data_IF_302108977806
#
_entry.id   IF_302108977806
#
_cell.length_a   1.000
_cell.length_b   1.000
_cell.length_c   1.000
_cell.angle_alpha   90.00
_cell.angle_beta   90.00
_cell.angle_gamma   90.00
#
_symmetry.space_group_name_H-M   'P 1'
#
loop_
_entity.id
_entity.type
_entity.pdbx_description
1 polymer ?
#
# COMPACT_ATOMS: atom_id res chain seq x y z
N UNK A 1 18.78 -4.74 9.05
CA UNK A 1 18.30 -6.68 9.79
C UNK A 1 18.06 -7.02 8.17
N UNK A 2 17.61 -8.01 7.91
CA UNK A 2 17.31 -9.01 6.53
C UNK A 2 15.53 -8.92 7.32
N UNK A 3 14.63 -8.69 5.99
CA UNK A 3 13.45 -8.21 6.53
C UNK A 3 12.50 -9.53 5.95
N UNK A 4 13.25 -10.80 5.00
CA UNK A 4 12.74 -11.65 5.12
C UNK A 4 12.27 -12.94 5.96
N UNK A 5 13.33 -13.10 6.92
CA UNK A 5 13.63 -13.68 8.07
C UNK A 5 12.63 -13.28 9.18
N UNK A 6 12.58 -12.03 9.42
CA UNK A 6 11.84 -11.11 10.28
C UNK A 6 9.99 -11.21 9.78
N UNK A 7 9.96 -11.29 8.75
CA UNK A 7 8.44 -11.58 7.98
C UNK A 7 8.25 -12.98 7.91
N UNK A 8 9.03 -13.76 7.79
CA UNK A 8 8.70 -15.54 8.40
C UNK A 8 7.95 -15.37 9.88
N UNK A 9 9.27 -15.12 10.56
CA UNK A 9 9.17 -14.92 12.06
C UNK A 9 7.73 -14.43 12.62
N UNK A 10 7.31 -13.18 12.60
CA UNK A 10 6.30 -12.25 12.87
C UNK A 10 4.62 -13.11 12.30
N UNK A 11 5.27 -13.51 10.70
CA UNK A 11 4.32 -13.98 10.33
C UNK A 11 3.67 -15.77 11.17
N UNK A 12 4.75 -16.35 11.25
CA UNK A 12 4.46 -17.73 12.19
C UNK A 12 3.89 -17.62 13.53
N UNK A 13 4.41 -16.59 14.14
CA UNK A 13 4.25 -16.21 15.34
C UNK A 13 2.60 -15.92 15.33
N UNK A 14 2.39 -14.62 14.32
CA UNK A 14 0.63 -14.81 14.19
C UNK A 14 -0.15 -15.96 14.06
N UNK A 15 0.06 -17.43 13.31
CA UNK A 15 -0.20 -17.94 12.61
C UNK A 15 -0.55 -18.15 11.28
N UNK A 16 -0.10 -16.89 10.21
CA UNK A 16 -0.20 -16.76 9.22
C UNK A 16 0.73 -16.83 8.23
N UNK A 17 1.66 -17.80 8.62
CA UNK A 17 2.56 -18.71 8.02
C UNK A 17 2.80 -20.12 8.67
N UNK A 18 2.91 -21.30 7.87
CA UNK A 18 3.52 -22.61 9.05
C UNK A 18 5.16 -22.24 9.24
N UNK A 19 5.26 -23.26 9.65
CA UNK A 19 7.04 -22.83 10.42
C UNK A 19 7.66 -23.26 9.36
N UNK A 20 7.20 -24.35 8.15
CA UNK A 20 7.97 -24.78 7.11
C UNK A 20 8.29 -24.23 6.15
N UNK A 21 6.94 -23.01 6.05
CA UNK A 21 6.60 -22.68 4.83
C UNK A 21 7.54 -21.58 4.00
N UNK A 22 8.40 -21.44 2.82
CA UNK A 22 9.18 -20.85 2.43
C UNK A 22 8.39 -18.87 2.20
N UNK A 23 8.94 -18.09 2.48
CA UNK A 23 8.82 -16.83 1.84
C UNK A 23 9.03 -16.60 0.20
N UNK A 24 8.56 -16.24 -0.21
CA UNK A 24 8.54 -16.48 -1.96
C UNK A 24 7.46 -14.94 -2.08
N UNK A 25 8.09 -14.61 -3.39
CA UNK A 25 7.60 -13.01 -3.54
C UNK A 25 6.22 -12.94 -3.76
N UNK A 26 5.50 -14.13 -4.24
CA UNK A 26 3.90 -14.19 -3.90
C UNK A 26 3.51 -14.44 -2.24
N UNK A 27 4.38 -14.77 -1.56
CA UNK A 27 3.74 -14.92 -0.12
C UNK A 27 4.08 -13.65 0.66
N UNK A 28 5.45 -13.37 0.47
CA UNK A 28 5.35 -11.91 0.86
C UNK A 28 4.51 -10.66 0.73
N UNK A 29 3.88 -10.88 -0.63
CA UNK A 29 2.42 -9.80 -0.96
C UNK A 29 1.86 -10.08 -0.75
N UNK A 30 1.24 -11.42 -0.52
CA UNK A 30 -0.35 -11.73 0.80
C UNK A 30 0.19 -11.62 2.02
N UNK A 31 1.26 -11.68 2.61
CA UNK A 31 1.00 -11.78 3.87
C UNK A 31 0.81 -9.56 3.99
N UNK A 32 2.06 -9.13 3.20
CA UNK A 32 1.93 -7.24 3.36
C UNK A 32 0.73 -6.62 2.86
N UNK A 33 -0.38 -7.55 1.95
CA UNK A 33 -1.42 -6.83 1.46
C UNK A 33 -2.36 -7.28 2.49
N UNK A 34 -2.03 -8.44 3.18
CA UNK A 34 -3.78 -8.20 4.36
C UNK A 34 -3.01 -8.00 6.11
N UNK A 35 -2.11 -7.43 5.97
CA UNK A 35 -1.48 -6.25 6.84
C UNK A 35 -2.71 -5.48 7.27
N UNK A 36 -3.28 -4.65 8.28
CA UNK A 36 -5.01 -4.07 8.82
C UNK A 36 -4.06 -2.57 7.69
N UNK A 37 -4.77 -2.06 7.57
CA UNK A 37 -4.73 -0.99 6.47
C UNK A 37 -4.94 0.42 7.79
N UNK A 38 -3.52 0.72 8.52
CA UNK A 38 -3.66 1.59 9.40
C UNK A 38 -2.16 1.76 9.44
N UNK A 39 -2.06 3.26 10.22
CA UNK A 39 -0.83 3.89 10.19
C UNK A 39 -0.23 3.47 11.56
N UNK A 40 0.91 2.66 11.10
CA UNK A 40 2.38 2.47 12.17
C UNK A 40 2.91 3.60 13.08
N UNK A 41 3.37 3.50 13.63
CA UNK A 41 4.01 4.60 14.67
C UNK A 41 5.33 5.41 13.46
N UNK A 42 5.81 4.77 12.42
CA UNK A 42 6.47 5.23 11.50
C UNK A 42 6.95 4.24 10.54
N UNK A 43 6.80 4.34 9.15
CA UNK A 43 6.98 3.82 7.89
C UNK A 43 8.20 2.90 7.39
N UNK A 44 8.94 2.82 8.62
CA UNK A 44 10.13 2.20 8.06
C UNK A 44 9.60 0.50 8.43
N UNK A 45 10.17 -0.27 6.91
CA UNK A 45 10.34 -1.30 6.93
C UNK A 45 9.76 -2.54 8.14
N UNK A 46 10.80 -2.31 9.16
CA UNK A 46 11.01 -3.10 10.77
C UNK A 46 9.62 -2.71 11.39
N UNK A 47 9.16 -1.50 11.45
CA UNK A 47 7.99 -0.77 12.17
C UNK A 47 7.04 -1.85 11.93
N UNK A 48 6.55 -1.62 10.35
CA UNK A 48 5.62 -1.92 9.69
C UNK A 48 5.29 -3.53 10.12
N UNK A 49 6.65 -4.04 9.45
CA UNK A 49 6.47 -5.66 10.21
C UNK A 49 6.45 -5.77 11.62
N UNK A 50 6.95 -5.72 12.49
CA UNK A 50 6.81 -5.49 14.08
C UNK A 50 5.46 -5.12 14.32
N UNK A 51 4.45 -4.04 13.94
CA UNK A 51 3.52 -3.45 14.29
C UNK A 51 2.47 -4.39 13.61
N UNK A 52 2.17 -5.17 12.67
CA UNK A 52 1.64 -6.15 11.76
C UNK A 52 0.49 -5.16 10.60
N UNK A 53 0.97 -3.72 10.49
CA UNK A 53 0.05 -2.72 9.95
C UNK A 53 0.54 -1.76 9.17
N UNK A 54 -0.10 -0.68 8.28
CA UNK A 54 0.62 -0.12 7.10
C UNK A 54 -0.26 0.29 6.29
N UNK A 55 -0.01 1.66 5.86
CA UNK A 55 -1.41 2.19 4.85
C UNK A 55 -0.29 2.11 3.52
N UNK A 56 -0.49 2.93 2.33
CA UNK A 56 0.16 2.27 1.12
C UNK A 56 1.11 2.62 1.36
N UNK A 57 1.88 3.87 1.90
CA UNK A 57 3.26 4.19 2.03
C UNK A 57 4.01 2.73 2.95
N UNK A 58 3.74 2.73 4.16
CA UNK A 58 4.32 1.61 4.90
C UNK A 58 4.54 0.36 3.90
N UNK A 59 3.26 -0.34 3.77
CA UNK A 59 3.53 -1.67 3.19
C UNK A 59 4.17 -1.55 1.74
N UNK A 60 4.42 -0.54 1.29
CA UNK A 60 4.63 -0.82 -0.08
C UNK A 60 6.44 -0.49 -0.12
N UNK A 61 6.96 0.24 1.49
CA UNK A 61 8.47 0.50 1.47
C UNK A 61 8.38 -1.17 1.85
N UNK A 62 8.02 -1.66 2.85
CA UNK A 62 8.34 -2.74 2.91
C UNK A 62 8.39 -4.03 2.11
N UNK A 63 6.97 -4.21 1.35
CA UNK A 63 6.90 -5.12 -0.15
C UNK A 63 8.46 -4.88 -0.55
N UNK A 64 8.35 -3.17 -1.07
CA UNK A 64 9.80 -2.94 -2.21
C UNK A 64 10.76 -4.15 -1.66
N UNK A 65 11.31 -3.68 -0.27
CA UNK A 65 12.52 -4.35 0.36
C UNK A 65 12.78 -5.83 0.31
N UNK A 66 11.47 -6.36 0.91
CA UNK A 66 11.12 -7.59 0.47
C UNK A 66 11.69 -8.62 -0.43
N UNK A 67 11.05 -7.44 -1.88
CA UNK A 67 11.11 -8.02 -3.30
C UNK A 67 12.54 -8.48 -3.67
N UNK A 68 13.43 -7.27 -2.93
CA UNK A 68 14.69 -6.85 -3.49
C UNK A 68 15.42 -7.66 -3.08
N UNK A 69 15.43 -8.39 -1.62
CA UNK A 69 15.74 -9.28 -0.84
C UNK A 69 15.31 -10.79 -1.59
N UNK A 70 14.48 -10.98 -2.11
CA UNK A 70 13.93 -12.15 -2.72
C UNK A 70 14.75 -12.16 -4.11
N UNK A 71 15.19 -10.93 -4.74
CA UNK A 71 15.87 -10.81 -5.85
C UNK A 71 15.39 -10.22 -6.96
N UNK A 72 13.92 -9.76 -7.07
CA UNK A 72 13.34 -8.89 -7.65
C UNK A 72 13.45 -7.41 -7.46
N UNK A 73 13.91 -6.84 -8.54
CA UNK A 73 14.17 -5.37 -8.07
C UNK A 73 12.82 -4.67 -8.26
N UNK A 74 12.54 -3.80 -7.26
CA UNK A 74 11.24 -3.14 -7.17
C UNK A 74 11.99 -1.53 -6.85
N UNK A 75 10.85 -0.87 -7.40
CA UNK A 75 10.97 0.60 -7.44
C UNK A 75 9.24 1.23 -6.56
N UNK A 76 9.50 2.39 -6.14
CA UNK A 76 8.32 3.31 -5.73
C UNK A 76 8.01 4.21 -6.61
N UNK A 77 6.34 4.02 -7.08
CA UNK A 77 6.20 4.75 -7.61
C UNK A 77 4.87 5.86 -7.15
N UNK A 78 4.85 6.76 -7.01
CA UNK A 78 4.07 7.88 -6.28
C UNK A 78 2.74 8.64 -7.50
N UNK A 79 1.38 8.85 -6.90
CA UNK A 79 0.80 8.97 -7.88
C UNK A 79 -0.58 9.92 -6.88
N UNK A 80 -0.76 11.29 -7.49
CA UNK A 80 -1.70 12.25 -6.97
C UNK A 80 -3.12 11.46 -7.37
N UNK A 81 -3.88 11.78 -6.74
CA UNK A 81 -5.33 11.60 -6.73
C UNK A 81 -6.73 12.23 -6.21
N UNK A 82 -7.53 12.23 -6.04
CA UNK A 82 -8.81 12.17 -5.30
C UNK A 82 -9.62 11.17 -5.11
N UNK A 83 -9.97 11.14 -3.78
CA UNK A 83 -11.14 10.59 -3.61
C UNK A 83 -12.26 11.44 -4.11
N UNK A 84 -13.48 10.22 -4.50
CA UNK A 84 -14.39 11.36 -5.13
C UNK A 84 -15.86 10.25 -4.90
N UNK A 85 -16.73 10.86 -5.15
CA UNK A 85 -18.40 9.94 -5.02
C UNK A 85 -18.04 8.66 -6.33
N UNK A 86 -17.56 8.93 -7.08
CA UNK A 86 -17.66 7.97 -8.21
C UNK A 86 -16.33 6.97 -7.94
N UNK A 87 -15.57 7.17 -7.69
CA UNK A 87 -14.30 5.96 -7.90
C UNK A 87 -14.11 5.37 -6.60
N UNK A 88 -14.67 5.83 -5.46
CA UNK A 88 -15.14 5.71 -4.09
C UNK A 88 -16.27 5.27 -3.76
N UNK A 89 -17.14 4.32 -4.22
CA UNK A 89 -18.46 4.56 -4.07
C UNK A 89 -18.24 3.55 -2.92
N UNK A 90 -17.61 2.62 -2.39
CA UNK A 90 -17.46 2.12 -0.94
C UNK A 90 -17.54 2.83 0.18
N UNK A 91 -17.35 3.47 -0.15
CA UNK A 91 -16.65 4.62 1.21
C UNK A 91 -18.53 4.33 2.02
N UNK A 92 -17.93 4.90 3.49
CA UNK A 92 -19.28 4.36 4.36
C UNK A 92 -19.73 6.03 4.48
N UNK A 93 -20.98 6.02 4.61
CA UNK A 93 -22.17 7.01 4.69
C UNK A 93 -21.48 8.57 4.71
N UNK A 94 -20.80 9.02 6.29
CA UNK A 94 -20.26 9.95 6.58
C UNK A 94 -19.50 10.19 6.03
N UNK A 95 -17.92 9.28 4.82
CA UNK A 95 -16.84 9.94 4.73
C UNK A 95 -17.27 10.08 2.99
N UNK A 96 -18.92 9.30 2.38
CA UNK A 96 -19.62 9.63 1.35
C UNK A 96 -20.23 10.64 1.21
N UNK A 97 -20.11 11.30 2.30
CA UNK A 97 -20.83 12.57 2.25
C UNK A 97 -19.87 13.83 1.91
N UNK A 98 -18.32 13.68 2.55
CA UNK A 98 -17.46 14.77 2.36
C UNK A 98 -17.10 14.54 1.46
N UNK A 99 -16.53 13.15 0.56
CA UNK A 99 -16.32 13.51 -0.76
C UNK A 99 -17.42 14.09 -1.87
N UNK A 100 -18.86 13.96 -1.30
CA UNK A 100 -19.78 14.44 -2.68
C UNK A 100 -19.45 16.07 -2.34
N UNK A 101 -19.18 16.35 -0.59
CA UNK A 101 -19.05 18.05 -1.01
C UNK A 101 -17.86 18.66 -1.67
N UNK A 102 -16.72 17.92 -1.51
CA UNK A 102 -15.61 17.97 -2.40
C UNK A 102 -14.68 17.46 -2.37
N UNK A 103 -13.94 16.70 -3.44
CA UNK A 103 -13.45 15.89 -3.54
C UNK A 103 -12.15 15.58 -3.00
N UNK A 104 -11.60 14.76 -2.09
CA UNK A 104 -10.33 14.55 -1.25
C UNK A 104 -8.58 14.19 -1.84
N UNK A 105 -8.28 15.31 -1.92
CA UNK A 105 -6.80 15.03 -2.51
C UNK A 105 -5.87 13.91 -1.36
N UNK A 106 -5.56 13.06 -2.14
CA UNK A 106 -4.60 12.45 -1.51
C UNK A 106 -3.33 12.16 -2.43
N UNK A 107 -2.46 11.32 -1.77
CA UNK A 107 -1.38 10.79 -2.92
C UNK A 107 -0.80 9.10 -2.45
N UNK A 108 -1.40 8.42 -3.38
CA UNK A 108 -1.02 6.87 -3.30
C UNK A 108 0.16 6.28 -3.52
N UNK A 109 0.93 5.43 -3.11
CA UNK A 109 2.03 4.62 -3.49
C UNK A 109 1.40 3.26 -3.86
N UNK A 110 2.79 3.26 -5.34
CA UNK A 110 2.34 1.41 -5.75
C UNK A 110 3.65 1.18 -5.83
N UNK A 111 4.14 -0.54 -6.15
CA UNK A 111 5.68 -0.28 -7.02
C UNK A 111 5.62 -0.87 -8.21
N UNK A 112 6.57 -0.54 -9.38
CA UNK A 112 6.94 -1.23 -9.98
C UNK A 112 8.01 -2.48 -10.08
N UNK A 113 7.90 -3.84 -10.02
CA UNK A 113 8.64 -4.64 -9.97
C UNK A 113 9.23 -5.56 -11.64
N UNK A 114 10.41 -5.67 -11.39
CA UNK A 114 10.69 -6.06 -12.40
C UNK A 114 10.87 -7.58 -12.44
N UNK A 115 9.86 -8.61 -13.12
CA UNK A 115 9.07 -10.03 -12.63
C UNK A 115 10.33 -10.49 -13.36
N UNK A 116 11.01 -10.39 -14.70
CA UNK A 116 11.98 -11.43 -15.21
C UNK A 116 13.00 -9.91 -15.24
N UNK A 117 14.22 -10.28 -14.76
CA UNK A 117 15.46 -9.38 -14.87
C UNK A 117 16.11 -9.73 -16.10
N UNK A 118 15.90 -10.63 -16.85
CA UNK A 118 16.65 -11.58 -17.88
C UNK A 118 15.83 -9.91 -19.14
N UNK A 119 14.92 -10.51 -19.62
CA UNK A 119 14.04 -9.72 -20.00
C UNK A 119 14.28 -8.49 -19.84
N UNK A 120 14.27 -7.97 -18.77
CA UNK A 120 13.70 -6.51 -18.27
C UNK A 120 12.36 -6.17 -18.43
N UNK A 121 11.14 -7.04 -17.99
CA UNK A 121 9.98 -6.82 -18.13
C UNK A 121 9.71 -6.21 -16.47
N UNK A 122 9.01 -5.48 -16.74
CA UNK A 122 8.67 -4.63 -15.53
C UNK A 122 6.55 -5.09 -14.99
N UNK A 123 5.91 -4.83 -13.90
CA UNK A 123 5.04 -5.28 -13.52
C UNK A 123 4.27 -3.94 -12.31
N UNK A 124 3.06 -3.71 -12.50
CA UNK A 124 2.70 -2.95 -11.41
C UNK A 124 1.85 -3.72 -10.62
N UNK A 125 2.27 -2.92 -9.45
CA UNK A 125 1.87 -4.14 -7.81
C UNK A 125 1.39 -3.10 -6.65
N UNK A 126 0.36 -3.75 -6.21
CA UNK A 126 -0.13 -2.57 -5.51
C UNK A 126 -0.90 -3.55 -4.32
N UNK A 127 -0.25 -3.72 -2.99
CA UNK A 127 -0.64 -4.48 -1.91
C UNK A 127 -1.50 -3.23 -0.92
N UNK A 128 -2.09 -2.22 -1.78
CA UNK A 128 -2.66 -1.61 -0.13
C UNK A 128 -4.21 -1.92 0.43
N UNK A 129 -4.98 -2.51 -0.52
CA UNK A 129 -6.12 -3.24 0.16
C UNK A 129 -6.10 -4.55 0.72
N UNK A 130 -6.56 -4.80 1.92
CA UNK A 130 -6.22 -6.45 1.99
C UNK A 130 -7.12 -7.17 1.56
N UNK A 131 -7.39 -8.10 1.03
CA UNK A 131 -8.46 -9.42 0.40
C UNK A 131 -9.85 -9.21 0.90
N UNK A 132 -9.64 -9.32 2.25
CA UNK A 132 -10.82 -9.18 3.06
C UNK A 132 -11.96 -7.66 2.57
N UNK A 133 -11.16 -6.74 2.44
CA UNK A 133 -11.63 -5.83 1.67
C UNK A 133 -13.15 -5.98 0.56
N UNK A 134 -12.73 -6.52 -0.53
CA UNK A 134 -13.44 -7.27 -1.20
C UNK A 134 -14.74 -7.23 -1.02
N UNK A 135 -15.26 -7.83 0.28
CA UNK A 135 -16.24 -7.63 0.72
C UNK A 135 -17.39 -6.28 0.86
N UNK A 136 -16.31 -5.29 1.14
CA UNK A 136 -17.20 -3.70 0.93
C UNK A 136 -16.48 -3.38 -0.89
N UNK A 137 -16.63 -4.04 -1.43
CA UNK A 137 -16.44 -3.93 -3.03
C UNK A 137 -15.64 -3.07 -3.26
N UNK A 138 -13.75 -2.92 -2.66
CA UNK A 138 -12.43 -2.12 -2.69
C UNK A 138 -11.60 -3.02 -3.70
N UNK A 139 -10.98 -2.43 -4.33
CA UNK A 139 -10.46 -2.92 -5.49
C UNK A 139 -8.97 -3.44 -4.99
N UNK A 140 -9.20 -4.58 -4.46
CA UNK A 140 -8.25 -5.59 -3.41
C UNK A 140 -7.65 -6.33 -4.91
N UNK A 141 -6.20 -6.40 -4.80
CA UNK A 141 -5.48 -7.12 -5.66
C UNK A 141 -5.23 -8.89 -4.66
N UNK A 142 -5.50 -9.77 -5.15
CA UNK A 142 -5.72 -11.05 -4.57
C UNK A 142 -4.27 -11.71 -4.94
N UNK A 143 -4.08 -11.87 -5.79
CA UNK A 143 -2.46 -12.95 -6.07
C UNK A 143 -1.12 -11.57 -6.80
N UNK A 144 -0.37 -12.26 -6.44
CA UNK A 144 1.08 -11.61 -7.16
C UNK A 144 1.10 -13.10 -8.30
N UNK A 145 1.11 -12.18 -9.67
CA UNK A 145 1.61 -13.32 -10.78
C UNK A 145 2.69 -12.50 -11.08
N UNK A 146 4.13 -13.00 -11.63
CA UNK A 146 4.58 -12.27 -12.61
C UNK A 146 4.25 -12.19 -13.74
N UNK A 147 4.32 -11.07 -14.71
CA UNK A 147 4.18 -10.48 -15.90
C UNK A 147 2.94 -10.05 -16.29
N UNK A 148 1.45 -9.96 -14.74
CA UNK A 148 0.36 -9.74 -14.73
C UNK A 148 0.68 -8.41 -13.87
N UNK A 149 0.52 -7.00 -14.33
CA UNK A 149 -0.32 -5.49 -13.91
C UNK A 149 -1.39 -5.86 -13.28
N UNK A 150 -1.21 -5.47 -11.89
CA UNK A 150 -2.11 -5.63 -10.56
C UNK A 150 -3.09 -3.61 -10.71
N UNK A 151 -4.12 -4.19 -10.38
CA UNK A 151 -5.19 -2.68 -10.06
C UNK A 151 -4.35 -1.58 -9.43
N UNK A 152 -4.36 -0.29 -10.03
CA UNK A 152 -3.94 0.67 -8.78
C UNK A 152 -4.84 0.77 -8.22
N UNK A 153 -4.70 0.62 -6.47
CA UNK A 153 -5.98 1.44 -5.62
C UNK A 153 -6.27 2.55 -5.60
N UNK A 154 -6.18 3.55 -6.52
CA UNK A 154 -6.74 4.89 -7.01
C UNK A 154 -6.54 4.87 -8.07
N UNK A 155 -7.23 5.91 -8.84
CA UNK A 155 -7.62 6.44 -9.87
C UNK A 155 -6.18 7.74 -10.19
N UNK A 156 -5.02 7.25 -11.04
CA UNK A 156 -4.13 8.40 -10.88
C UNK A 156 -4.31 9.55 -11.93
N UNK A 157 -3.90 10.98 -10.81
CA UNK A 157 -4.10 12.44 -12.09
C UNK A 157 -2.83 12.28 -12.71
N UNK A 158 -1.99 12.27 -11.91
CA UNK A 158 0.08 12.08 -12.14
C UNK A 158 0.48 11.13 -11.67
N UNK A 159 1.52 10.67 -12.39
CA UNK A 159 2.55 9.74 -11.94
C UNK A 159 4.18 10.32 -11.65
N UNK A 160 4.87 10.33 -10.55
CA UNK A 160 5.92 10.07 -10.10
C UNK A 160 6.83 8.85 -9.96
N UNK A 161 7.89 9.26 -10.90
CA UNK A 161 8.70 7.95 -10.45
C UNK A 161 10.07 8.85 -9.53
N UNK A 162 10.22 7.53 -8.67
CA UNK A 162 11.07 8.06 -7.24
C UNK A 162 12.93 7.98 -8.11
N UNK A 163 13.38 8.93 -8.13
CA UNK A 163 14.67 9.03 -8.68
C UNK A 163 15.37 8.06 -7.26
N UNK A 164 16.66 7.39 -7.61
CA UNK A 164 17.24 6.51 -6.89
C UNK A 164 18.19 7.18 -6.30
N UNK A 165 18.37 8.36 -6.12
CA UNK A 165 18.77 9.26 -4.74
C UNK A 165 18.06 10.18 -3.69
N UNK A 166 16.67 10.07 -3.77
CA UNK A 166 15.49 10.55 -3.87
C UNK A 166 14.77 9.70 -2.57
N UNK A 167 14.72 10.06 -1.16
CA UNK A 167 14.19 9.22 -0.56
C UNK A 167 12.52 9.43 -0.37
N UNK A 168 11.83 8.30 -1.04
CA UNK A 168 10.45 8.21 -0.93
C UNK A 168 9.65 8.99 -1.03
N UNK A 169 9.66 9.08 0.62
CA UNK A 169 9.04 9.54 1.92
C UNK A 169 9.19 10.71 1.86
N UNK A 170 10.36 11.85 1.63
CA UNK A 170 10.22 12.94 1.70
C UNK A 170 9.61 13.51 -0.17
N UNK A 171 9.66 12.81 -0.61
CA UNK A 171 9.16 12.97 -2.17
C UNK A 171 8.07 13.44 -1.54
N UNK A 172 7.21 12.01 -0.85
CA UNK A 172 5.96 12.21 -1.18
C UNK A 172 5.35 12.99 -0.19
N UNK A 173 5.97 13.26 1.10
CA UNK A 173 5.66 14.66 1.63
C UNK A 173 5.55 16.30 0.84
N UNK A 174 6.09 16.04 0.08
CA UNK A 174 6.82 17.38 -1.23
C UNK A 174 5.41 17.40 -1.96
N UNK A 175 5.15 15.78 -2.77
CA UNK A 175 3.70 15.72 -3.43
C UNK A 175 2.60 16.40 -2.71
N UNK A 176 2.41 15.69 -1.43
CA UNK A 176 1.27 16.07 -0.78
C UNK A 176 1.18 17.29 -0.43
N UNK A 177 2.40 18.59 -0.12
CA UNK A 177 2.11 19.62 0.52
C UNK A 177 1.69 20.06 -1.04
N UNK A 178 2.27 20.17 -2.14
CA UNK A 178 1.88 20.80 -3.54
C UNK A 178 0.69 20.30 -3.58
N UNK A 179 -0.13 19.10 -3.93
CA UNK A 179 -1.13 18.57 -4.33
C UNK A 179 -2.58 18.91 -3.39
N UNK A 180 -2.72 18.99 -1.70
CA UNK A 180 -3.56 19.07 -1.03
C UNK A 180 -3.22 20.43 -0.89
N UNK A 181 -2.27 21.22 -0.86
CA UNK A 181 -2.13 22.56 -0.43
C UNK A 181 -2.64 22.80 0.33
N UNK A 182 -3.90 24.14 0.41
CA UNK A 182 -4.66 24.18 1.75
C UNK A 182 -5.98 23.16 2.02
N UNK A 183 -5.92 21.91 1.67
CA UNK A 183 -6.48 20.80 2.29
C UNK A 183 -5.87 19.70 2.79
N UNK A 184 -4.46 19.80 3.22
CA UNK A 184 -3.95 19.25 3.98
C UNK A 184 -3.99 18.46 5.15
N UNK A 185 -4.71 19.11 6.14
CA UNK A 185 -5.38 19.37 7.41
C UNK A 185 -6.68 18.26 6.78
N UNK A 186 -7.65 18.66 6.16
CA UNK A 186 -8.98 18.05 5.73
C UNK A 186 -8.58 16.43 5.10
N UNK A 187 -7.34 16.19 4.47
CA UNK A 187 -6.77 15.13 4.09
C UNK A 187 -6.69 13.99 5.12
N UNK A 188 -5.59 14.92 6.04
CA UNK A 188 -5.07 13.58 7.26
C UNK A 188 -6.46 13.59 8.21
N UNK A 189 -7.28 14.12 8.41
CA UNK A 189 -8.72 14.05 8.70
C UNK A 189 -9.59 12.70 8.55
N UNK A 190 -9.48 12.96 6.64
CA UNK A 190 -10.19 11.92 6.14
C UNK A 190 -9.56 10.43 6.00
N UNK A 191 -8.58 10.31 6.17
CA UNK A 191 -7.34 9.35 6.03
C UNK A 191 -7.72 8.92 7.23
N UNK A 192 -7.79 9.21 8.04
CA UNK A 192 -7.45 8.95 9.60
C UNK A 192 -9.38 8.21 9.79
N UNK A 193 -10.15 8.89 9.46
CA UNK A 193 -11.37 8.56 9.57
C UNK A 193 -11.83 7.18 8.89
N UNK A 194 -10.96 7.25 7.38
CA UNK A 194 -11.09 5.84 6.38
C UNK A 194 -9.98 4.72 7.16
N UNK A 195 -8.63 4.92 7.95
CA UNK A 195 -8.61 4.02 8.43
C UNK A 195 -9.07 3.38 9.94
N UNK A 196 -9.63 4.13 11.15
CA UNK A 196 -10.64 3.59 11.52
C UNK A 196 -11.94 3.17 11.07
N UNK A 197 -12.68 3.07 10.71
CA UNK A 197 -13.47 2.69 9.71
C UNK A 197 -12.90 0.95 9.42
N UNK A 198 -12.13 1.08 8.45
CA UNK A 198 -11.39 0.05 8.25
C UNK A 198 -11.35 -0.90 8.80
N UNK A 199 -10.52 -0.77 10.48
CA UNK A 199 -10.38 -1.25 11.27
C UNK A 199 -11.52 -2.02 12.27
N UNK A 200 -12.71 -1.24 11.78
CA UNK A 200 -13.75 -1.69 12.39
C UNK A 200 -14.59 -3.25 11.47
N UNK A 201 -14.72 -2.45 9.98
CA UNK A 201 -15.49 -3.15 9.14
C UNK A 201 -14.60 -4.96 8.88
N UNK A 202 -13.30 -4.39 8.98
CA UNK A 202 -12.37 -5.82 8.78
C UNK A 202 -11.97 -6.57 9.51
N UNK A 203 -12.59 -5.93 10.76
CA UNK A 203 -12.16 -6.84 12.11
C UNK A 203 -10.29 -6.98 12.29
N UNK A 204 -9.70 -5.71 11.74
CA UNK A 204 -8.00 -5.92 12.18
C UNK A 204 -7.79 -5.14 13.71
#
# INVERSE_FOLDING_TARGET
MPLVPLLRDEATRRGLLDAGERVTPAVAFRLVRDMPYRRASDRQPETVLREWQGTCSGKHYLLRDLLQELGLPATIIIATHEFTAENAPWLPPHLATEVRLAPVPDVHNFLRVQHDPVAGDWMTVDATWPAVARRLEMPANLSFRPGVDQKIACDPIEIFHVPDDEDPQAMKERIISEHAGGQAARRDLFITALSRWLATELGG
#
